data_IF_145881973009
#
_entry.id   IF_145881973009
#
_cell.length_a   1.000
_cell.length_b   1.000
_cell.length_c   1.000
_cell.angle_alpha   90.00
_cell.angle_beta   90.00
_cell.angle_gamma   90.00
#
_symmetry.space_group_name_H-M   'P 1'
#
loop_
_entity.id
_entity.type
_entity.pdbx_description
1 polymer ?
#
# COMPACT_ATOMS: atom_id res chain seq x y z
N UNK A 1 -10.99 4.32 -5.39
CA UNK A 1 -10.29 3.35 -6.34
C UNK A 1 -9.51 3.68 -7.26
N UNK A 2 -10.02 4.99 -7.95
CA UNK A 2 -8.73 5.03 -8.61
C UNK A 2 -7.12 4.98 -8.84
N UNK A 3 -6.47 5.09 -7.74
CA UNK A 3 -5.11 4.87 -7.03
C UNK A 3 -4.73 3.26 -7.64
N UNK A 4 -5.20 2.76 -7.25
CA UNK A 4 -5.06 1.21 -7.38
C UNK A 4 -4.73 0.75 -8.86
N UNK A 5 -6.43 1.00 -9.09
CA UNK A 5 -6.66 0.50 -11.13
C UNK A 5 -5.03 1.61 -11.82
N UNK A 6 -4.70 2.34 -11.17
CA UNK A 6 -3.57 3.52 -11.84
C UNK A 6 -1.97 2.57 -11.14
N UNK A 7 -1.94 2.24 -10.45
CA UNK A 7 -0.95 1.51 -10.10
C UNK A 7 -0.71 0.10 -11.16
N UNK A 8 -1.82 -0.65 -11.12
CA UNK A 8 -1.99 -1.97 -12.29
C UNK A 8 -1.71 -1.61 -13.16
N UNK A 9 -2.45 -0.16 -13.92
CA UNK A 9 -1.75 -0.09 -15.15
C UNK A 9 -0.26 0.75 -15.25
N UNK A 10 -0.17 1.18 -14.72
CA UNK A 10 1.48 2.00 -14.13
C UNK A 10 2.25 0.11 -14.51
N UNK A 11 1.79 -0.78 -13.61
CA UNK A 11 2.68 -1.71 -13.65
C UNK A 11 2.41 -3.02 -14.96
N UNK A 12 1.73 -2.47 -15.78
CA UNK A 12 0.78 -3.63 -16.87
C UNK A 12 0.72 -4.51 -16.64
N UNK A 13 0.36 -4.70 -15.02
CA UNK A 13 -0.31 -6.18 -14.70
C UNK A 13 -1.24 -5.71 -13.12
N UNK A 14 -2.10 -6.93 -12.88
CA UNK A 14 -2.61 -6.88 -11.36
C UNK A 14 -1.23 -7.07 -10.57
N UNK A 15 -0.50 -5.93 -9.79
CA UNK A 15 -0.21 -6.22 -8.49
C UNK A 15 -0.54 -5.86 -7.71
N UNK A 16 -1.61 -5.33 -7.51
CA UNK A 16 -2.63 -5.49 -6.17
C UNK A 16 -4.02 -5.45 -6.25
N UNK A 17 -5.12 -6.09 -5.55
CA UNK A 17 -6.00 -6.23 -5.19
C UNK A 17 -6.71 -5.37 -4.30
N UNK A 18 -8.06 -4.95 -4.29
CA UNK A 18 -8.76 -4.63 -2.71
C UNK A 18 -9.96 -4.98 -2.55
N UNK A 19 -10.69 -5.11 -1.70
CA UNK A 19 -11.93 -5.11 -1.64
C UNK A 19 -12.07 -4.24 0.08
N UNK A 20 -13.30 -3.96 -0.25
CA UNK A 20 -14.38 -3.41 1.07
C UNK A 20 -15.27 -3.98 1.59
N UNK A 21 -15.52 -4.53 3.33
CA UNK A 21 -16.08 -4.92 4.02
C UNK A 21 -17.54 -3.77 4.41
N UNK A 22 -18.13 -3.81 4.98
CA UNK A 22 -19.51 -3.06 5.32
C UNK A 22 -18.90 -1.80 6.15
N UNK A 23 -17.27 -1.09 5.36
CA UNK A 23 -17.07 -0.17 6.11
C UNK A 23 -16.33 1.03 5.01
N UNK A 24 -15.74 1.74 5.22
CA UNK A 24 -14.84 2.67 4.50
C UNK A 24 -13.08 2.14 4.43
N UNK A 25 -13.05 1.43 5.27
CA UNK A 25 -11.71 0.70 5.21
C UNK A 25 -11.12 -0.04 4.21
N UNK A 26 -9.71 0.29 3.54
CA UNK A 26 -9.93 -0.35 2.22
C UNK A 26 -8.76 -1.74 2.74
N UNK A 27 -9.45 -3.12 2.12
CA UNK A 27 -8.30 -4.07 2.73
C UNK A 27 -7.62 -4.03 1.01
N UNK A 28 -6.04 -4.38 0.79
CA UNK A 28 -5.40 -4.29 -0.24
C UNK A 28 -4.93 -6.12 0.04
N UNK A 29 -4.40 -6.71 -1.15
CA UNK A 29 -4.20 -8.28 -1.25
C UNK A 29 -3.09 -7.79 -2.27
N UNK A 30 -1.68 -8.28 -2.57
CA UNK A 30 -0.49 -8.13 -2.89
C UNK A 30 0.34 -9.08 -2.31
N UNK A 31 1.47 -9.28 -3.34
CA UNK A 31 2.62 -10.25 -3.40
C UNK A 31 3.68 -9.78 -2.38
N UNK A 32 4.22 -10.21 -1.56
CA UNK A 32 5.69 -9.88 -0.84
C UNK A 32 6.63 -8.64 -1.57
N UNK A 33 6.51 -9.05 -3.00
CA UNK A 33 7.58 -8.10 -4.12
C UNK A 33 7.07 -6.71 -4.01
N UNK A 34 5.82 -6.58 -4.18
CA UNK A 34 5.41 -5.70 -4.38
C UNK A 34 4.82 -4.21 -2.86
N UNK A 35 4.99 -5.06 -2.03
CA UNK A 35 4.76 -4.06 -0.64
C UNK A 35 5.62 -3.05 -0.71
N UNK A 36 6.65 -3.03 -1.12
CA UNK A 36 7.14 -1.56 -0.95
C UNK A 36 6.96 -0.64 -1.91
N UNK A 37 6.08 -0.78 -3.39
CA UNK A 37 5.96 -0.25 -3.80
C UNK A 37 4.23 0.43 -3.81
N UNK A 38 3.85 -0.27 -3.39
CA UNK A 38 1.53 0.32 -2.85
C UNK A 38 1.91 1.15 -1.82
N UNK A 39 3.58 0.90 -0.79
CA UNK A 39 3.54 1.60 0.17
C UNK A 39 4.18 3.12 -0.05
N UNK A 40 5.27 3.09 -0.74
CA UNK A 40 5.47 4.07 -1.97
C UNK A 40 4.10 4.85 -2.54
N UNK A 41 3.45 4.42 -3.16
CA UNK A 41 2.29 5.02 -4.07
C UNK A 41 0.64 5.63 -2.60
N UNK A 42 0.85 4.92 -1.49
CA UNK A 42 -0.52 5.36 -0.36
C UNK A 42 0.63 6.38 -0.35
N UNK A 43 1.64 6.36 0.36
CA UNK A 43 2.62 7.09 1.21
C UNK A 43 2.35 8.83 0.03
N UNK A 44 2.94 8.51 -1.21
CA UNK A 44 2.56 9.71 -2.49
C UNK A 44 1.76 10.53 -2.15
N UNK A 45 0.63 9.71 -2.86
CA UNK A 45 -0.85 10.19 -3.26
C UNK A 45 -2.12 10.01 -1.94
N UNK A 46 -1.69 9.37 -1.17
CA UNK A 46 -2.61 9.74 0.12
C UNK A 46 -1.88 10.61 1.48
N UNK A 47 -0.57 11.20 1.60
CA UNK A 47 0.43 11.85 2.04
C UNK A 47 0.10 11.69 3.55
N UNK A 48 0.51 10.25 3.70
CA UNK A 48 0.64 9.86 5.06
C UNK A 48 0.79 10.26 5.91
N UNK A 49 0.75 10.24 7.59
CA UNK A 49 1.61 11.24 8.75
C UNK A 49 2.61 10.45 8.71
N UNK A 50 3.85 10.70 8.60
CA UNK A 50 5.32 10.58 8.96
C UNK A 50 5.86 9.35 9.56
N UNK A 51 4.60 8.98 11.06
CA UNK A 51 4.88 7.95 11.97
C UNK A 51 4.25 6.89 11.31
N UNK A 52 3.41 6.69 10.26
CA UNK A 52 2.61 5.58 10.19
C UNK A 52 3.31 4.84 9.23
N UNK A 53 4.17 5.10 7.97
CA UNK A 53 5.37 4.84 7.24
C UNK A 53 6.39 3.84 8.75
N UNK A 54 6.57 4.70 9.77
CA UNK A 54 7.58 4.16 10.65
C UNK A 54 6.79 2.68 11.07
N UNK A 55 5.56 2.95 11.91
CA UNK A 55 4.80 1.98 12.68
C UNK A 55 4.81 0.66 11.81
N UNK A 56 4.74 1.01 10.19
CA UNK A 56 4.40 -0.25 9.43
C UNK A 56 6.23 -0.97 9.12
N UNK A 57 6.98 -0.37 8.93
CA UNK A 57 8.27 -0.84 8.93
C UNK A 57 8.67 -1.55 10.15
N UNK A 58 7.91 -1.59 11.60
CA UNK A 58 8.33 -2.15 12.81
C UNK A 58 7.81 -3.46 13.01
N UNK A 59 6.61 -3.53 12.08
CA UNK A 59 5.76 -4.54 12.26
C UNK A 59 6.37 -6.21 11.70
N UNK A 60 5.69 -7.01 12.58
CA UNK A 60 6.40 -8.50 12.31
C UNK A 60 6.14 -9.13 10.60
N UNK A 61 5.11 -8.73 10.12
CA UNK A 61 5.42 -9.03 8.98
C UNK A 61 6.56 -7.95 7.93
N UNK A 62 6.78 -7.14 8.09
CA UNK A 62 7.88 -6.18 7.96
C UNK A 62 9.09 -6.73 8.39
N UNK A 63 9.03 -8.13 8.77
CA UNK A 63 10.61 -9.04 9.34
C UNK A 63 11.20 -8.98 7.45
N UNK A 64 10.53 -9.43 6.98
CA UNK A 64 11.05 -10.13 5.54
C UNK A 64 11.83 -9.11 4.82
N UNK A 65 11.54 -7.93 4.80
CA UNK A 65 12.41 -6.98 4.17
C UNK A 65 13.29 -6.34 5.01
N UNK A 66 14.75 -6.92 4.18
CA UNK A 66 15.89 -6.05 5.15
C UNK A 66 15.78 -4.31 5.78
N UNK A 67 15.20 -3.52 4.80
CA UNK A 67 15.47 -2.33 4.55
C UNK A 67 13.99 -1.55 4.26
N UNK A 68 12.80 -1.49 4.65
CA UNK A 68 11.77 -1.46 3.63
C UNK A 68 11.37 -0.21 3.68
N UNK A 69 11.75 0.81 4.82
CA UNK A 69 12.04 2.58 4.85
C UNK A 69 12.34 2.97 3.70
N UNK A 70 13.82 2.50 3.21
CA UNK A 70 14.49 2.90 1.82
C UNK A 70 13.85 2.12 0.75
N UNK A 71 13.37 0.82 0.65
CA UNK A 71 12.70 0.24 -0.36
C UNK A 71 11.26 1.64 -0.92
N UNK A 72 11.07 1.79 -0.04
CA UNK A 72 9.95 2.87 -0.31
C UNK A 72 10.00 3.67 -1.12
N UNK A 73 11.36 4.34 0.06
CA UNK A 73 11.77 6.05 -1.08
C UNK A 73 12.52 5.86 -2.23
N UNK A 74 13.51 4.78 -2.53
CA UNK A 74 13.29 4.35 -3.86
C UNK A 74 12.44 4.47 -4.56
N UNK A 75 11.39 3.52 -4.69
CA UNK A 75 10.20 3.35 -5.13
C UNK A 75 9.34 4.80 -5.20
N UNK A 76 9.35 5.54 -4.45
CA UNK A 76 8.53 6.99 -4.64
C UNK A 76 9.00 8.07 -5.51
N UNK A 77 10.57 7.89 -5.40
CA UNK A 77 11.35 9.08 -6.38
C UNK A 77 10.80 8.91 -8.21
N UNK A 78 10.73 7.86 -7.95
CA UNK A 78 10.33 7.19 -9.32
C UNK A 78 8.73 7.07 -9.93
N UNK A 79 7.84 7.14 -9.09
CA UNK A 79 6.44 6.72 -9.27
C UNK A 79 5.55 7.72 -9.99
N UNK A 80 5.21 7.90 -10.44
CA UNK A 80 4.24 8.84 -11.59
C UNK A 80 3.36 8.08 -11.57
N UNK A 81 2.03 8.33 -11.60
CA UNK A 81 0.54 7.69 -11.84
C UNK A 81 -0.12 8.56 -12.08
N UNK A 82 -0.68 8.31 -13.19
CA UNK A 82 -1.91 8.99 -14.33
C UNK A 82 -3.11 8.92 -14.12
N UNK A 83 -4.28 9.47 -13.66
CA UNK A 83 -5.66 8.93 -13.98
C UNK A 83 -6.05 8.63 -15.19
N UNK A 84 -7.02 7.54 -14.90
CA UNK A 84 -7.19 7.01 -16.80
C UNK A 84 -9.04 7.80 -16.47
N UNK A 85 -9.19 8.50 -17.72
CA UNK A 85 -10.75 8.79 -17.69
C UNK A 85 -11.08 9.14 -18.93
N UNK A 86 -12.06 7.86 -19.37
CA UNK A 86 -12.82 7.28 -20.65
C UNK A 86 -11.54 7.04 -21.69
N UNK A 87 -10.41 6.53 -21.33
CA UNK A 87 -9.47 5.99 -22.29
C UNK A 87 -8.19 7.29 -22.56
N UNK A 88 -8.18 8.60 -22.33
CA UNK A 88 -7.16 9.25 -22.25
C UNK A 88 -6.27 8.84 -21.03
N UNK A 89 -5.19 9.54 -20.90
CA UNK A 89 -4.58 9.84 -19.59
C UNK A 89 -4.03 11.27 -19.83
N UNK A 90 -4.94 11.65 -19.01
CA UNK A 90 -5.32 13.50 -18.82
C UNK A 90 -4.20 13.94 -18.27
N UNK A 91 -4.23 13.70 -16.74
CA UNK A 91 -3.52 14.10 -15.50
C UNK A 91 -2.84 13.29 -14.90
N UNK A 92 -1.80 13.43 -14.32
CA UNK A 92 -1.00 13.21 -12.82
C UNK A 92 -1.90 13.21 -11.74
N UNK A 93 -2.23 11.92 -11.02
CA UNK A 93 -3.09 11.76 -9.58
C UNK A 93 -2.80 12.81 -8.81
N UNK A 94 -3.76 13.93 -8.11
CA UNK A 94 -3.39 14.69 -7.20
C UNK A 94 -3.28 14.26 -6.22
N UNK A 95 -2.36 14.10 -4.85
CA UNK A 95 -2.15 13.79 -3.84
C UNK A 95 -2.97 14.52 -2.94
N UNK A 96 -3.56 13.16 -1.97
CA UNK A 96 -4.91 13.84 -0.80
C UNK A 96 -4.68 13.75 0.42
N UNK A 97 -4.27 14.84 0.99
CA UNK A 97 -4.55 14.79 2.62
C UNK A 97 -4.94 14.44 3.46
N UNK A 98 -5.24 13.77 4.52
CA UNK A 98 -6.05 13.13 5.53
C UNK A 98 -6.74 11.82 5.41
N UNK A 99 -6.40 11.35 4.06
CA UNK A 99 -7.49 10.45 3.17
C UNK A 99 -7.27 8.96 4.12
N UNK A 100 -6.15 8.87 4.48
CA UNK A 100 -5.41 7.50 5.00
C UNK A 100 -5.45 7.69 6.72
N UNK A 101 -5.93 7.40 7.62
CA UNK A 101 -5.86 7.40 9.01
C UNK A 101 -4.81 6.48 9.92
N UNK A 102 -4.99 5.77 8.85
CA UNK A 102 -3.70 4.16 10.24
C UNK A 102 -3.45 2.99 8.53
N UNK A 103 -2.72 2.55 8.99
CA UNK A 103 -2.06 1.66 8.21
C UNK A 103 -2.10 0.02 8.51
N UNK A 104 -2.13 -0.97 8.67
CA UNK A 104 -1.90 -2.47 9.06
C UNK A 104 -1.62 -3.05 7.59
N UNK A 105 -0.54 -3.22 8.32
CA UNK A 105 0.51 -4.50 7.15
C UNK A 105 0.59 -5.92 7.97
N UNK A 106 0.14 -6.99 6.94
CA UNK A 106 -0.13 -8.47 7.83
C UNK A 106 -0.04 -9.22 6.53
N UNK A 107 0.45 -10.71 6.87
CA UNK A 107 0.56 -11.74 6.11
C UNK A 107 -0.55 -13.02 6.70
N UNK A 108 -0.68 -14.01 4.97
CA UNK A 108 -1.61 -14.48 5.90
C UNK A 108 -1.23 -15.57 7.32
N UNK A 109 -1.73 -15.51 8.35
CA UNK A 109 -1.82 -16.04 9.72
C UNK A 109 -2.00 -18.19 9.78
N UNK A 110 -1.75 -18.46 10.16
CA UNK A 110 -1.85 -20.10 10.56
C UNK A 110 -3.22 -20.38 11.43
N UNK A 111 -4.11 -19.49 11.54
CA UNK A 111 -4.98 -19.60 12.36
C UNK A 111 -4.84 -19.62 14.28
N UNK A 112 -5.96 -19.88 14.85
CA UNK A 112 -5.99 -19.85 16.53
C UNK A 112 -5.16 -20.75 16.93
N UNK A 113 -4.55 -20.35 17.66
CA UNK A 113 -3.43 -21.94 18.94
C UNK A 113 -4.09 -21.66 20.21
N UNK A 114 -3.82 -22.13 20.86
CA UNK A 114 -4.15 -22.42 22.14
C UNK A 114 -3.00 -22.03 22.83
N UNK A 115 -2.72 -21.09 23.97
CA UNK A 115 -1.78 -20.22 24.54
C UNK A 115 -1.91 -20.74 25.86
N UNK A 116 -0.52 -21.64 25.93
CA UNK A 116 0.49 -22.51 27.68
C UNK A 116 -0.04 -21.44 28.38
N UNK A 117 -0.98 -21.28 29.08
CA UNK A 117 -0.62 -20.54 30.33
C UNK A 117 0.62 -21.15 31.40
N UNK A 118 1.58 -20.02 31.03
CA UNK A 118 2.26 -20.20 32.19
C UNK A 118 2.31 -19.61 33.30
#
# INVERSE_FOLDING_TARGET
MRLIHALNKHCKSTKVAYTFDAGPNCCLFLESINVPLILAAINKYCKLQSDLIEQVTVCSAACEYKNLKNLIKEEQENLVLFESMNGEENNEIEPMEDAVKDIFLSCVGAGPVIAERR
#
